data_IF_838480085531
#
_entry.id   IF_838480085531
#
_cell.length_a   1.000
_cell.length_b   1.000
_cell.length_c   1.000
_cell.angle_alpha   90.00
_cell.angle_beta   90.00
_cell.angle_gamma   90.00
#
_symmetry.space_group_name_H-M   'P 1'
#
loop_
_entity.id
_entity.type
_entity.pdbx_description
1 polymer ?
#
# COMPACT_ATOMS: atom_id res chain seq x y z
N UNK A 1 13.91 -6.50 -4.23
CA UNK A 1 12.85 -7.29 -3.58
C UNK A 1 12.10 -7.01 -4.22
N UNK A 2 11.04 -7.86 -4.60
CA UNK A 2 9.85 -8.02 -4.57
C UNK A 2 8.48 -8.94 -3.95
N UNK A 3 7.90 -8.20 -3.45
CA UNK A 3 6.57 -8.77 -2.68
C UNK A 3 5.62 -9.37 -2.75
N UNK A 4 4.65 -10.78 -2.15
CA UNK A 4 4.17 -11.61 -2.49
C UNK A 4 2.84 -10.74 -3.55
N UNK A 5 2.26 -9.33 -2.60
CA UNK A 5 1.41 -8.35 -3.53
C UNK A 5 1.98 -8.03 -4.37
N UNK A 6 2.99 -7.81 -5.11
CA UNK A 6 3.58 -7.48 -6.60
C UNK A 6 3.30 -9.20 -7.62
N UNK A 7 3.49 -9.78 -6.81
CA UNK A 7 3.15 -11.08 -8.14
C UNK A 7 1.95 -11.33 -8.07
N UNK A 8 1.05 -11.42 -7.43
CA UNK A 8 -0.43 -11.79 -7.50
C UNK A 8 -1.26 -10.50 -8.00
N UNK A 9 -1.47 -10.14 -9.05
CA UNK A 9 -2.46 -9.10 -9.81
C UNK A 9 -3.95 -9.80 -10.22
N UNK A 10 -3.73 -11.29 -10.20
CA UNK A 10 -5.38 -11.55 -10.67
C UNK A 10 -6.72 -11.87 -9.60
N UNK A 11 -5.72 -11.40 -8.27
CA UNK A 11 -6.64 -11.61 -7.44
C UNK A 11 -7.02 -10.86 -6.68
N UNK A 12 -8.45 -10.36 -6.56
CA UNK A 12 -9.35 -8.90 -5.37
C UNK A 12 -8.08 -9.12 -3.88
N UNK A 13 -7.40 -8.10 -3.66
CA UNK A 13 -6.85 -7.72 -2.18
C UNK A 13 -7.73 -8.37 -1.42
N UNK A 14 -8.89 -8.23 -1.72
CA UNK A 14 -9.77 -8.65 0.11
C UNK A 14 -9.98 -10.54 0.13
N UNK A 15 -9.96 -10.62 -1.36
CA UNK A 15 -9.55 -12.66 -0.92
C UNK A 15 -8.84 -12.96 -0.62
N UNK A 16 -7.55 -12.11 -0.77
CA UNK A 16 -6.04 -12.65 -0.60
C UNK A 16 -6.22 -13.28 0.99
N UNK A 17 -6.82 -12.31 2.25
CA UNK A 17 -6.89 -12.45 2.78
C UNK A 17 -5.64 -12.87 4.26
N UNK A 18 -4.92 -12.36 3.84
CA UNK A 18 -3.44 -12.38 4.43
C UNK A 18 -3.11 -10.53 4.45
N UNK A 19 -3.41 -10.43 5.80
CA UNK A 19 -2.96 -8.41 6.29
C UNK A 19 -1.48 -8.06 6.18
N UNK A 20 -0.52 -9.16 5.78
CA UNK A 20 0.95 -9.03 5.89
C UNK A 20 1.35 -8.89 4.38
N UNK A 21 0.66 -9.04 2.90
CA UNK A 21 0.98 -9.29 1.66
C UNK A 21 2.33 -8.81 0.84
N UNK A 22 2.46 -7.31 1.60
CA UNK A 22 3.23 -6.20 1.49
C UNK A 22 4.34 -6.07 2.35
N UNK A 23 4.55 -6.62 3.69
CA UNK A 23 5.45 -6.33 4.59
C UNK A 23 6.39 -7.44 4.77
N UNK A 24 6.20 -8.76 4.99
CA UNK A 24 6.55 -9.79 5.72
C UNK A 24 7.60 -10.13 4.94
N UNK A 25 8.29 -10.18 3.45
CA UNK A 25 9.03 -10.13 2.79
C UNK A 25 10.34 -8.89 3.76
N UNK A 26 9.80 -8.11 4.01
CA UNK A 26 10.57 -6.64 4.09
C UNK A 26 10.96 -6.63 5.70
N UNK A 27 10.05 -7.29 6.52
CA UNK A 27 10.00 -7.56 7.74
C UNK A 27 11.17 -9.01 7.94
N UNK A 28 11.13 -10.01 6.98
CA UNK A 28 12.20 -10.34 7.06
C UNK A 28 13.85 -10.26 7.27
N UNK A 29 13.77 -9.13 6.20
CA UNK A 29 14.93 -8.63 5.97
C UNK A 29 15.48 -7.81 6.69
N UNK A 30 14.56 -7.40 7.64
CA UNK A 30 15.18 -6.45 8.33
C UNK A 30 15.66 -7.49 10.16
N UNK A 31 14.86 -7.96 10.10
CA UNK A 31 15.13 -9.27 11.71
C UNK A 31 16.41 -10.06 10.70
N UNK A 32 16.91 -10.61 9.91
CA UNK A 32 17.60 -11.09 9.31
C UNK A 32 18.74 -10.63 8.96
N UNK A 33 18.71 -9.02 9.84
CA UNK A 33 20.06 -7.71 9.28
C UNK A 33 20.49 -7.60 7.81
N UNK A 34 19.78 -7.88 6.92
CA UNK A 34 19.76 -8.00 5.37
C UNK A 34 19.70 -6.41 5.32
N UNK A 35 19.06 -5.45 5.59
CA UNK A 35 18.83 -4.31 5.29
C UNK A 35 18.40 -3.43 6.93
N UNK A 36 19.44 -2.37 6.89
CA UNK A 36 18.99 -1.49 8.51
C UNK A 36 17.25 -0.84 8.89
N UNK A 37 17.10 -0.07 7.57
CA UNK A 37 15.39 0.20 7.84
C UNK A 37 15.06 -0.34 6.50
N UNK A 38 13.78 -0.28 6.46
CA UNK A 38 12.43 -0.31 5.60
C UNK A 38 11.57 0.93 5.38
N UNK A 39 11.17 1.45 3.80
CA UNK A 39 10.31 2.35 3.91
C UNK A 39 9.45 1.90 3.57
N UNK A 40 7.97 2.07 3.50
CA UNK A 40 6.30 1.64 3.40
C UNK A 40 5.87 2.98 3.16
N UNK A 41 5.06 3.05 2.72
CA UNK A 41 3.49 3.48 2.45
C UNK A 41 2.73 3.23 3.86
N UNK A 42 2.79 4.50 4.89
CA UNK A 42 1.78 4.30 6.33
C UNK A 42 0.67 3.54 5.96
N UNK A 43 -0.09 3.63 5.44
CA UNK A 43 -1.31 2.88 4.90
C UNK A 43 -1.33 1.24 4.89
N UNK A 44 -0.29 0.87 4.34
CA UNK A 44 -0.01 -0.48 3.66
C UNK A 44 0.73 -1.43 5.22
N UNK A 45 1.34 -0.64 6.44
CA UNK A 45 1.33 -1.22 7.66
C UNK A 45 0.44 -1.76 8.72
N UNK A 46 0.39 -2.47 9.02
CA UNK A 46 -0.61 -3.03 10.12
C UNK A 46 -0.56 -2.22 11.34
N UNK A 47 -1.40 -2.04 12.28
CA UNK A 47 -2.36 -0.97 13.02
C UNK A 47 -1.16 -1.52 14.07
N UNK A 48 -0.95 -2.72 14.17
CA UNK A 48 -0.06 -3.69 15.30
C UNK A 48 0.81 -4.43 14.82
N UNK A 49 2.37 -3.76 14.79
CA UNK A 49 3.50 -4.00 14.37
C UNK A 49 4.01 -5.45 15.10
N UNK A 50 4.39 -6.52 14.38
CA UNK A 50 5.04 -7.41 14.91
C UNK A 50 6.54 -7.36 16.47
N UNK A 51 6.33 -8.11 16.58
CA UNK A 51 7.45 -8.07 17.99
C UNK A 51 8.96 -7.68 17.31
N UNK A 52 9.52 -6.67 18.03
CA UNK A 52 10.86 -6.58 17.72
C UNK A 52 11.52 -5.34 16.34
N UNK A 53 9.90 -5.35 16.31
CA UNK A 53 10.02 -4.26 15.02
C UNK A 53 9.08 -2.74 15.29
N UNK A 54 9.62 -1.72 15.36
CA UNK A 54 8.81 0.04 15.38
C UNK A 54 8.74 0.79 13.83
N UNK A 55 7.94 1.72 14.13
CA UNK A 55 7.92 2.79 13.34
C UNK A 55 9.38 3.91 13.76
N UNK A 56 10.11 3.76 13.29
CA UNK A 56 11.19 4.28 13.55
C UNK A 56 11.23 6.13 12.72
N UNK A 57 10.94 6.45 11.82
CA UNK A 57 10.06 7.59 11.32
C UNK A 57 8.57 7.73 10.91
N UNK A 58 7.60 8.88 10.81
CA UNK A 58 7.19 9.42 9.89
C UNK A 58 7.00 10.75 9.18
N UNK A 59 7.31 10.46 8.04
CA UNK A 59 7.86 11.82 7.26
C UNK A 59 6.54 13.26 6.97
N UNK A 60 7.08 14.16 6.90
CA UNK A 60 6.03 15.00 6.68
C UNK A 60 5.01 14.26 5.71
N UNK A 61 3.34 14.63 5.66
CA UNK A 61 2.55 14.06 5.19
C UNK A 61 2.13 14.84 3.84
N UNK A 62 2.24 14.02 2.47
CA UNK A 62 1.95 14.20 1.47
C UNK A 62 0.10 14.41 1.27
N UNK A 63 -0.25 14.89 -0.15
CA UNK A 63 -1.39 15.91 -0.16
C UNK A 63 -2.19 14.26 0.13
N UNK A 64 -3.52 13.50 1.37
CA UNK A 64 -3.78 12.37 1.52
C UNK A 64 -5.26 11.96 0.22
N UNK A 65 -5.87 13.03 -0.24
CA UNK A 65 -6.26 12.94 -0.95
C UNK A 65 -6.42 11.89 -2.01
N UNK A 66 -8.04 11.10 -2.25
CA UNK A 66 -7.80 10.42 -3.67
C UNK A 66 -7.85 11.01 -4.84
N UNK A 67 -8.02 10.43 -6.18
CA UNK A 67 -7.60 11.62 -7.42
C UNK A 67 -9.00 10.16 -8.34
N UNK A 68 -9.45 11.54 -9.32
CA UNK A 68 -10.46 10.83 -9.99
C UNK A 68 -9.91 10.63 -11.27
N UNK A 69 -9.75 9.44 -12.09
CA UNK A 69 -9.08 9.13 -13.28
C UNK A 69 -9.99 8.79 -14.15
N UNK A 70 -9.76 9.71 -15.34
CA UNK A 70 -11.21 9.93 -16.36
C UNK A 70 -10.37 9.86 -17.83
N UNK A 71 -11.19 8.99 -18.44
CA UNK A 71 -11.19 9.33 -19.71
C UNK A 71 -11.36 10.80 -20.54
N UNK A 72 -10.11 11.24 -21.36
CA UNK A 72 -9.84 12.18 -22.14
C UNK A 72 -11.06 12.96 -22.98
N UNK A 73 -12.11 11.89 -22.90
CA UNK A 73 -13.58 12.48 -23.55
C UNK A 73 -14.05 13.11 -22.57
N UNK A 74 -13.99 12.78 -21.44
CA UNK A 74 -15.17 13.34 -20.36
C UNK A 74 -14.03 14.05 -19.03
N UNK A 75 -13.15 14.28 -19.34
CA UNK A 75 -12.39 15.48 -18.88
C UNK A 75 -13.26 16.72 -18.61
N UNK A 76 -12.68 16.36 -17.06
CA UNK A 76 -13.31 17.62 -16.43
C UNK A 76 -14.61 17.37 -15.63
N UNK A 77 -15.70 16.66 -15.97
CA UNK A 77 -16.03 15.86 -15.65
C UNK A 77 -16.00 15.62 -13.40
N UNK A 78 -17.17 15.60 -12.68
CA UNK A 78 -17.01 15.14 -11.24
C UNK A 78 -17.16 13.47 -11.60
N UNK A 79 -17.37 12.96 -10.04
CA UNK A 79 -17.86 12.25 -10.66
C UNK A 79 -19.34 12.09 -10.35
N UNK A 80 -20.15 13.01 -10.14
CA UNK A 80 -21.53 13.49 -10.46
C UNK A 80 -22.11 13.72 -11.60
N UNK A 81 -21.14 13.67 -12.42
CA UNK A 81 -21.72 14.36 -13.89
C UNK A 81 -20.96 12.82 -14.94
N UNK A 82 -21.04 11.84 -14.13
CA UNK A 82 -20.76 10.36 -14.96
C UNK A 82 -22.27 9.60 -15.36
N UNK A 83 -22.45 9.03 -16.35
CA UNK A 83 -23.60 8.12 -16.67
C UNK A 83 -23.76 7.17 -16.01
N UNK A 84 -24.99 7.01 -15.47
CA UNK A 84 -25.70 5.80 -14.97
C UNK A 84 -24.68 4.78 -15.32
N UNK A 85 -24.70 3.41 -15.01
CA UNK A 85 -24.21 2.15 -14.69
C UNK A 85 -24.69 1.38 -15.02
#
# INVERSE_FOLDING_TARGET
>A
MTTLGDRILDVSLPKIGEKSLFTKDLEDALRNNTVDFVVHSLKDLPTTLPDGLAVGAVFEREDPRDALVLREDVKGNSLGDLPDG
#
